data_IF_725704208918
#
_entry.id   IF_725704208918
#
_cell.length_a   1.000
_cell.length_b   1.000
_cell.length_c   1.000
_cell.angle_alpha   90.00
_cell.angle_beta   90.00
_cell.angle_gamma   90.00
#
_symmetry.space_group_name_H-M   'P 1'
#
loop_
_entity.id
_entity.type
_entity.pdbx_description
1 polymer ?
#
# COMPACT_ATOMS: atom_id res chain seq x y z
N UNK A 1 -17.51 -15.96 -11.65
CA UNK A 1 -17.76 -14.47 -11.47
C UNK A 1 -18.68 -13.77 -12.07
N UNK A 2 -19.58 -13.82 -11.28
CA UNK A 2 -20.85 -12.84 -11.70
C UNK A 2 -20.38 -11.87 -11.25
N UNK A 3 -20.37 -10.49 -12.78
CA UNK A 3 -21.04 -9.24 -12.80
C UNK A 3 -19.34 -8.22 -12.44
N UNK A 4 -18.19 -8.52 -13.29
CA UNK A 4 -16.94 -7.48 -13.70
C UNK A 4 -18.06 -6.44 -13.79
N UNK A 5 -18.96 -6.30 -14.50
CA UNK A 5 -19.17 -4.81 -15.34
C UNK A 5 -19.78 -4.13 -13.82
N UNK A 6 -21.28 -5.28 -13.45
CA UNK A 6 -22.03 -4.17 -12.52
C UNK A 6 -20.81 -4.11 -11.12
N UNK A 7 -19.94 -4.76 -10.83
CA UNK A 7 -18.93 -4.44 -10.05
C UNK A 7 -18.07 -2.83 -10.53
N UNK A 8 -17.73 -3.03 -11.41
CA UNK A 8 -17.38 -1.67 -12.05
C UNK A 8 -17.90 -0.33 -12.06
N UNK A 9 -19.72 -0.44 -12.39
CA UNK A 9 -20.85 0.34 -12.89
C UNK A 9 -20.67 0.76 -10.39
N UNK A 10 -21.04 -0.30 -10.27
CA UNK A 10 -21.34 0.21 -8.64
C UNK A 10 -20.09 0.91 -7.87
N UNK A 11 -18.53 0.73 -8.54
CA UNK A 11 -17.62 1.21 -8.05
C UNK A 11 -17.38 3.01 -8.46
N UNK A 12 -17.80 2.89 -9.77
CA UNK A 12 -17.81 4.49 -10.45
C UNK A 12 -19.13 5.28 -10.10
N UNK A 13 -19.79 4.71 -9.58
CA UNK A 13 -20.75 5.29 -8.73
C UNK A 13 -20.48 5.74 -7.75
N UNK A 14 -19.44 5.22 -6.86
CA UNK A 14 -19.52 5.13 -5.54
C UNK A 14 -18.01 6.22 -5.37
N UNK A 15 -16.95 6.33 -6.54
CA UNK A 15 -16.46 7.22 -6.52
C UNK A 15 -16.74 8.69 -6.71
N UNK A 16 -17.56 8.63 -8.03
CA UNK A 16 -18.30 9.61 -8.43
C UNK A 16 -19.27 10.50 -7.52
N UNK A 17 -19.87 9.98 -6.31
CA UNK A 17 -20.47 10.38 -5.45
C UNK A 17 -19.83 10.91 -4.25
N UNK A 18 -18.78 10.63 -4.07
CA UNK A 18 -17.39 10.73 -3.53
C UNK A 18 -17.23 12.11 -3.72
N UNK A 19 -16.26 11.98 -5.07
CA UNK A 19 -16.18 13.20 -6.09
C UNK A 19 -16.76 14.05 -5.76
N UNK A 20 -17.99 14.21 -6.20
CA UNK A 20 -19.09 15.24 -6.12
C UNK A 20 -19.65 15.81 -5.01
N UNK A 21 -19.27 14.90 -3.72
CA UNK A 21 -19.34 15.53 -2.54
C UNK A 21 -18.58 15.82 -1.66
N UNK A 22 -16.98 15.72 -1.84
CA UNK A 22 -15.75 15.86 -1.59
C UNK A 22 -14.80 16.28 -2.88
N UNK A 23 -15.35 17.77 -3.07
CA UNK A 23 -14.24 17.75 -4.36
C UNK A 23 -12.88 17.36 -4.13
N UNK A 24 -12.31 18.78 -3.05
CA UNK A 24 -10.92 18.59 -2.50
C UNK A 24 -10.18 17.48 -2.25
N UNK A 25 -10.60 16.47 -1.90
CA UNK A 25 -10.39 14.86 -1.27
C UNK A 25 -9.43 14.14 -2.73
N UNK A 26 -8.89 13.27 -2.22
CA UNK A 26 -7.88 12.27 -3.17
C UNK A 26 -8.87 11.39 -3.06
N UNK A 27 -9.20 10.48 -3.80
CA UNK A 27 -9.74 9.30 -4.15
C UNK A 27 -8.37 8.39 -4.61
N UNK A 28 -8.42 7.36 -3.49
CA UNK A 28 -7.17 6.34 -3.86
C UNK A 28 -8.18 4.92 -3.53
N UNK A 29 -7.66 4.31 -4.92
CA UNK A 29 -8.41 3.09 -5.04
C UNK A 29 -7.25 2.29 -4.84
N UNK A 30 -7.78 0.53 -4.28
CA UNK A 30 -6.93 -0.54 -4.19
C UNK A 30 -8.27 -1.48 -4.29
N UNK A 31 -8.20 -1.92 -5.84
CA UNK A 31 -9.35 -2.68 -5.73
C UNK A 31 -8.49 -4.42 -6.38
N UNK A 32 -7.31 -4.15 -6.59
CA UNK A 32 -7.00 -5.34 -7.67
C UNK A 32 -6.67 -4.71 -8.86
N UNK A 33 -6.27 -5.76 -9.64
CA UNK A 33 -5.80 -6.33 -11.20
C UNK A 33 -7.17 -6.24 -11.75
N UNK A 34 -7.62 -5.02 -12.93
CA UNK A 34 -8.39 -5.00 -13.82
C UNK A 34 -8.07 -4.72 -15.21
N UNK A 35 -8.97 -4.63 -16.06
CA UNK A 35 -8.60 -4.47 -17.36
C UNK A 35 -7.90 -2.83 -17.45
N UNK A 36 -7.17 -2.07 -18.87
CA UNK A 36 -7.16 -0.23 -18.78
C UNK A 36 -8.50 0.20 -19.52
N UNK A 37 -9.17 -0.24 -19.96
CA UNK A 37 -10.56 0.21 -19.58
C UNK A 37 -11.64 0.55 -18.86
N UNK A 38 -11.87 -0.54 -17.76
CA UNK A 38 -12.07 -0.05 -16.38
C UNK A 38 -10.82 0.93 -15.42
N UNK A 39 -10.10 0.81 -15.57
CA UNK A 39 -8.97 1.83 -14.85
C UNK A 39 -9.68 3.23 -15.33
N UNK A 40 -9.19 3.30 -16.26
CA UNK A 40 -10.04 4.43 -17.52
C UNK A 40 -11.42 4.74 -17.29
N UNK A 41 -12.29 3.77 -16.39
CA UNK A 41 -13.64 4.41 -16.45
C UNK A 41 -13.90 5.07 -15.14
N UNK A 42 -13.17 3.93 -13.87
CA UNK A 42 -12.65 4.63 -12.40
C UNK A 42 -11.71 6.02 -12.43
N UNK A 43 -10.96 6.57 -13.39
CA UNK A 43 -10.35 7.62 -13.32
C UNK A 43 -11.23 8.74 -13.83
N UNK A 44 -12.05 8.79 -14.91
CA UNK A 44 -12.89 9.19 -15.25
C UNK A 44 -14.06 9.64 -14.13
N UNK A 45 -14.42 8.55 -13.85
CA UNK A 45 -15.52 8.83 -12.37
C UNK A 45 -14.87 9.85 -11.45
N UNK A 46 -13.67 9.89 -10.95
CA UNK A 46 -12.53 10.88 -10.23
C UNK A 46 -12.13 10.50 -9.38
N UNK A 47 -11.71 9.15 -9.50
CA UNK A 47 -10.52 8.33 -8.45
C UNK A 47 -9.62 9.36 -9.12
N UNK A 48 -8.24 9.74 -8.29
CA UNK A 48 -6.77 10.40 -9.03
C UNK A 48 -5.63 9.31 -8.27
N UNK A 49 -5.84 8.41 -7.43
CA UNK A 49 -4.36 7.31 -7.06
C UNK A 49 -5.19 5.98 -7.40
N UNK A 50 -4.08 5.36 -7.74
CA UNK A 50 -4.30 4.25 -7.69
C UNK A 50 -3.45 3.13 -6.39
N UNK A 51 -3.28 2.30 -5.92
CA UNK A 51 -2.48 1.37 -5.21
C UNK A 51 -2.79 -0.06 -6.10
N UNK A 52 -1.72 -0.10 -6.29
CA UNK A 52 -1.14 -2.07 -6.66
C UNK A 52 0.18 -2.31 -6.38
N UNK A 53 -0.01 -3.19 -5.37
CA UNK A 53 1.70 -3.55 -5.09
C UNK A 53 2.13 -4.65 -6.27
N UNK A 54 2.94 -4.12 -6.62
CA UNK A 54 3.64 -5.84 -7.75
C UNK A 54 3.99 -6.73 -6.51
N UNK A 55 4.34 -6.66 -5.43
CA UNK A 55 4.25 -8.19 -4.79
C UNK A 55 5.70 -8.49 -4.42
N UNK A 56 6.50 -8.94 -5.29
CA UNK A 56 7.77 -8.90 -6.15
C UNK A 56 8.12 -8.76 -7.49
N UNK A 57 9.27 -8.54 -8.38
CA UNK A 57 9.40 -8.19 -9.63
C UNK A 57 9.69 -9.28 -10.21
N UNK A 58 10.42 -10.25 -9.35
CA UNK A 58 11.01 -11.53 -9.97
C UNK A 58 9.75 -12.54 -10.38
N UNK A 59 9.83 -13.16 -11.64
CA UNK A 59 8.80 -13.85 -11.85
C UNK A 59 8.76 -15.37 -11.36
N UNK A 60 9.60 -15.67 -10.86
CA UNK A 60 9.68 -17.01 -10.41
C UNK A 60 9.55 -17.26 -8.89
N UNK A 61 10.03 -16.17 -8.21
CA UNK A 61 9.51 -15.24 -6.67
C UNK A 61 8.00 -15.59 -6.57
N UNK A 62 7.52 -14.73 -7.67
CA UNK A 62 5.96 -14.45 -8.13
C UNK A 62 5.34 -15.82 -8.28
N UNK A 63 5.53 -16.36 -8.93
CA UNK A 63 4.65 -17.99 -8.79
C UNK A 63 4.71 -18.68 -7.38
N UNK A 64 6.01 -18.58 -6.73
CA UNK A 64 5.97 -19.33 -5.84
C UNK A 64 5.00 -18.38 -4.31
N UNK A 65 4.79 -17.64 -4.32
CA UNK A 65 4.17 -16.44 -3.64
C UNK A 65 2.43 -16.15 -3.85
N UNK A 66 1.84 -16.97 -4.80
CA UNK A 66 0.21 -16.73 -5.78
C UNK A 66 -0.11 -17.54 -6.52
N UNK A 67 -0.98 -18.04 -6.75
CA UNK A 67 -2.00 -18.89 -7.61
C UNK A 67 -1.16 -18.65 -8.95
N UNK A 68 -1.18 -20.03 -9.67
CA UNK A 68 -0.26 -20.23 -11.07
C UNK A 68 -1.23 -19.27 -12.04
N UNK A 69 -2.42 -19.19 -11.91
CA UNK A 69 -3.26 -18.67 -12.98
C UNK A 69 -2.94 -16.42 -12.25
N UNK A 70 -2.40 -16.38 -11.81
CA UNK A 70 -1.69 -14.94 -11.77
C UNK A 70 -0.63 -14.43 -12.72
N UNK A 71 -0.37 -13.11 -12.78
CA UNK A 71 0.53 -13.44 -13.79
C UNK A 71 1.60 -11.89 -13.54
N UNK A 72 3.01 -12.25 -13.25
CA UNK A 72 4.02 -11.19 -12.44
C UNK A 72 3.47 -10.20 -13.66
N UNK A 73 3.78 -10.50 -15.11
CA UNK A 73 3.55 -9.66 -16.41
C UNK A 73 2.44 -9.08 -16.13
N UNK A 74 1.34 -9.32 -16.18
CA UNK A 74 -0.02 -9.01 -16.40
C UNK A 74 0.06 -7.59 -14.56
N UNK A 75 0.84 -7.97 -13.62
CA UNK A 75 0.51 -7.50 -12.61
C UNK A 75 1.18 -6.23 -12.67
N UNK A 76 2.74 -5.90 -13.57
CA UNK A 76 3.71 -5.26 -13.94
C UNK A 76 2.24 -4.33 -15.02
N UNK A 77 1.78 -5.07 -16.10
CA UNK A 77 1.05 -4.10 -16.91
C UNK A 77 0.49 -3.14 -16.77
N UNK A 78 -0.79 -3.91 -15.21
CA UNK A 78 -1.53 -3.12 -14.89
C UNK A 78 -1.12 -1.41 -14.46
N UNK A 79 0.05 -1.49 -13.12
CA UNK A 79 0.77 -0.80 -13.53
C UNK A 79 1.67 0.74 -14.08
N UNK A 80 1.72 -0.10 -15.11
CA UNK A 80 2.03 0.69 -16.47
C UNK A 80 0.50 1.33 -17.43
N UNK A 81 -0.39 0.79 -17.18
CA UNK A 81 -1.83 0.94 -17.44
C UNK A 81 -2.20 2.07 -16.67
N UNK A 82 -2.08 2.15 -15.40
CA UNK A 82 -2.65 3.06 -14.68
C UNK A 82 -1.86 4.46 -14.64
N UNK A 83 -0.26 4.69 -15.03
CA UNK A 83 0.40 5.49 -14.86
C UNK A 83 0.15 6.13 -16.15
N UNK A 84 -0.03 5.28 -17.64
CA UNK A 84 -0.57 5.80 -18.76
C UNK A 84 -2.04 6.51 -18.42
N UNK A 85 -3.02 6.06 -18.27
CA UNK A 85 -3.96 6.91 -17.51
C UNK A 85 -4.05 8.17 -16.71
N UNK A 86 -2.89 8.68 -16.15
CA UNK A 86 -2.52 9.56 -15.52
C UNK A 86 -3.12 9.42 -13.97
N UNK A 87 -3.19 7.78 -13.21
CA UNK A 87 -3.29 7.99 -11.82
C UNK A 87 -1.90 8.67 -11.39
N UNK A 88 -2.25 9.30 -10.12
CA UNK A 88 -1.13 9.04 -8.92
C UNK A 88 -0.81 7.32 -8.90
N UNK A 89 0.29 6.73 -9.13
CA UNK A 89 0.36 5.33 -9.12
C UNK A 89 1.12 4.78 -7.91
N UNK A 90 0.59 4.22 -6.96
CA UNK A 90 1.27 3.45 -5.66
C UNK A 90 1.62 2.49 -5.99
N UNK A 91 2.81 1.40 -5.88
CA UNK A 91 3.63 0.08 -5.50
C UNK A 91 4.01 -0.49 -4.78
N UNK A 92 4.64 -1.14 -4.75
CA UNK A 92 5.33 -1.68 -3.22
C UNK A 92 5.55 -3.28 -3.27
N UNK A 93 6.23 -3.93 -2.39
CA UNK A 93 6.49 -5.51 -1.90
C UNK A 93 6.59 -5.61 -0.86
N UNK A 94 6.69 -7.01 -0.43
CA UNK A 94 6.61 -7.69 0.47
C UNK A 94 8.22 -7.23 1.23
N UNK A 95 8.65 -7.25 2.75
CA UNK A 95 9.82 -7.77 2.84
C UNK A 95 10.28 -8.84 3.83
N UNK A 96 11.32 -9.56 3.26
CA UNK A 96 11.32 -11.24 3.69
C UNK A 96 10.40 -12.08 3.82
N UNK A 97 9.40 -11.72 2.65
CA UNK A 97 8.46 -12.88 2.44
C UNK A 97 9.06 -14.56 1.79
N UNK A 98 8.56 -15.16 2.25
CA UNK A 98 9.28 -16.73 2.08
C UNK A 98 9.91 -17.18 0.73
N UNK A 99 11.39 -17.45 0.58
CA UNK A 99 12.38 -17.23 -0.41
C UNK A 99 12.88 -16.10 -1.18
N UNK A 100 12.52 -15.07 -0.69
CA UNK A 100 13.01 -13.84 -1.32
C UNK A 100 14.27 -14.11 -0.61
N UNK A 101 15.58 -13.37 -1.88
CA UNK A 101 16.83 -12.89 -2.01
C UNK A 101 17.18 -11.76 -1.87
N UNK A 102 18.15 -11.23 -1.69
CA UNK A 102 19.10 -10.19 -1.57
C UNK A 102 18.48 -9.05 -3.47
N UNK A 103 18.79 -10.33 -4.32
CA UNK A 103 19.18 -9.91 -5.75
C UNK A 103 17.29 -9.56 -5.89
N UNK A 104 16.12 -10.75 -5.29
CA UNK A 104 14.75 -10.19 -5.90
C UNK A 104 14.20 -8.56 -5.38
N UNK A 105 15.29 -8.47 -3.75
CA UNK A 105 15.07 -6.95 -3.31
C UNK A 105 15.39 -5.94 -4.23
N UNK A 106 16.70 -6.39 -5.10
CA UNK A 106 17.33 -5.02 -6.14
C UNK A 106 16.88 -5.27 -6.89
N UNK A 107 15.82 -6.25 -7.43
CA UNK A 107 15.38 -5.90 -8.87
C UNK A 107 13.73 -5.18 -8.62
N UNK A 108 13.45 -5.61 -6.81
CA UNK A 108 12.09 -4.54 -6.97
C UNK A 108 12.58 -2.90 -6.84
N UNK A 109 13.77 -2.87 -5.90
CA UNK A 109 14.00 -1.66 -5.96
C UNK A 109 14.26 -1.07 -7.43
N UNK A 110 14.98 -1.34 -8.29
CA UNK A 110 15.49 -1.35 -10.14
C UNK A 110 14.00 -0.87 -10.47
N UNK A 111 13.00 -1.56 -10.23
CA UNK A 111 11.76 -1.71 -10.54
C UNK A 111 10.96 0.11 -10.30
N UNK A 112 11.14 -0.11 -8.69
CA UNK A 112 10.47 1.28 -8.55
C UNK A 112 11.05 2.58 -8.87
N UNK A 113 12.63 2.57 -9.53
CA UNK A 113 12.88 3.48 -10.17
C UNK A 113 12.96 3.69 -11.58
N UNK A 114 12.41 2.47 -12.12
CA UNK A 114 11.92 2.81 -13.47
C UNK A 114 10.50 3.37 -13.50
N UNK A 115 9.54 2.52 -12.63
CA UNK A 115 8.21 3.16 -12.57
C UNK A 115 8.28 4.27 -12.12
N UNK A 116 9.23 4.70 -11.03
CA UNK A 116 8.99 6.13 -10.65
C UNK A 116 7.54 6.52 -9.79
N UNK A 117 7.12 5.58 -9.00
CA UNK A 117 5.89 5.58 -8.38
C UNK A 117 5.61 7.27 -7.40
N UNK A 118 4.10 7.33 -7.47
CA UNK A 118 3.84 8.44 -6.72
C UNK A 118 3.78 7.98 -5.11
N UNK A 119 3.16 6.50 -4.83
CA UNK A 119 3.83 6.10 -3.19
C UNK A 119 4.32 4.83 -3.54
N UNK A 120 5.17 4.21 -2.04
CA UNK A 120 5.68 3.30 -2.44
C UNK A 120 5.09 2.49 -1.02
N UNK A 121 5.11 1.42 -1.16
CA UNK A 121 4.04 0.82 -0.25
C UNK A 121 4.64 -0.38 0.42
N UNK A 122 5.76 -0.49 1.06
CA UNK A 122 6.15 -2.13 1.66
C UNK A 122 6.43 -2.12 3.13
N UNK A 123 6.03 -3.33 3.35
CA UNK A 123 6.15 -3.50 5.13
C UNK A 123 6.81 -5.30 5.47
N UNK A 124 7.24 -5.64 5.97
CA UNK A 124 7.35 -6.81 6.92
C UNK A 124 6.19 -8.17 6.08
N UNK A 125 6.64 -9.15 5.85
CA UNK A 125 5.73 -9.82 5.38
C UNK A 125 5.41 -10.80 7.05
N UNK A 126 4.35 -10.56 6.90
CA UNK A 126 3.74 -11.73 8.37
C UNK A 126 2.44 -12.70 7.58
N UNK A 127 2.76 -14.01 8.15
CA UNK A 127 2.28 -14.93 7.63
C UNK A 127 0.90 -14.88 8.31
N UNK A 128 0.20 -15.60 7.84
CA UNK A 128 -2.00 -16.11 8.55
C UNK A 128 -1.78 -17.33 8.66
N UNK A 129 -2.37 -17.87 9.56
CA UNK A 129 -2.56 -18.98 9.94
C UNK A 129 -3.22 -19.96 8.65
N UNK A 130 -4.51 -19.39 8.14
CA UNK A 130 -5.07 -19.78 7.15
C UNK A 130 -4.44 -19.67 6.06
N UNK A 131 -3.33 -19.91 5.62
CA UNK A 131 -2.99 -19.73 4.25
C UNK A 131 -1.42 -20.91 4.36
N UNK A 132 -1.21 -21.16 3.05
CA UNK A 132 -0.33 -22.13 3.23
C UNK A 132 0.91 -21.81 3.63
N UNK A 133 1.52 -19.98 3.92
CA UNK A 133 2.70 -19.58 4.73
C UNK A 133 2.60 -19.88 6.17
N UNK A 134 1.55 -20.12 6.55
CA UNK A 134 1.65 -20.36 8.05
C UNK A 134 2.69 -21.06 9.17
N UNK A 135 3.96 -22.15 8.35
CA UNK A 135 4.86 -22.03 9.18
C UNK A 135 5.89 -21.16 8.65
N UNK A 136 5.97 -20.50 7.78
CA UNK A 136 7.27 -19.39 7.65
C UNK A 136 7.47 -18.44 8.32
N UNK A 137 8.71 -17.72 8.30
CA UNK A 137 8.85 -16.81 9.37
C UNK A 137 8.61 -15.28 9.07
N UNK A 138 8.66 -14.23 9.41
CA UNK A 138 8.08 -13.01 9.14
C UNK A 138 8.83 -12.46 8.65
N UNK A 139 8.87 -11.79 8.18
CA UNK A 139 10.04 -10.41 7.72
C UNK A 139 10.47 -9.64 8.91
N UNK A 140 11.98 -9.34 8.90
CA UNK A 140 12.46 -8.27 10.22
C UNK A 140 12.32 -6.80 9.99
N UNK A 141 12.19 -6.25 11.39
CA UNK A 141 12.05 -5.01 11.41
C UNK A 141 12.97 -4.15 10.78
N UNK A 142 14.60 -4.78 10.98
CA UNK A 142 15.74 -4.15 10.69
C UNK A 142 15.97 -4.00 8.99
N UNK A 143 15.23 -5.03 8.72
CA UNK A 143 15.52 -5.20 6.61
C UNK A 143 14.60 -4.34 6.01
N UNK A 144 13.31 -3.98 7.23
CA UNK A 144 12.57 -3.06 6.78
C UNK A 144 12.39 -1.43 6.70
N UNK A 145 13.55 -1.48 7.46
CA UNK A 145 13.73 -0.13 8.39
C UNK A 145 15.16 0.44 7.35
N UNK A 146 15.89 -0.55 6.88
CA UNK A 146 16.91 -0.16 5.86
C UNK A 146 15.82 0.11 4.46
N UNK A 147 15.54 -0.60 4.13
CA UNK A 147 14.53 -0.78 2.94
C UNK A 147 13.91 0.92 2.72
N UNK A 148 13.00 1.24 3.70
CA UNK A 148 12.68 2.41 3.73
C UNK A 148 13.73 3.67 3.59
N UNK A 149 14.58 3.72 4.05
CA UNK A 149 15.77 4.49 4.18
C UNK A 149 16.58 4.56 2.41
N UNK A 150 16.34 3.14 2.19
CA UNK A 150 17.22 3.16 0.34
C UNK A 150 15.90 4.24 -0.36
N UNK A 151 14.85 3.58 -0.13
CA UNK A 151 13.63 3.89 -0.92
C UNK A 151 13.66 5.19 -1.20
N UNK A 152 13.27 6.10 0.02
CA UNK A 152 13.81 7.50 0.26
C UNK A 152 15.12 8.32 0.13
N UNK A 153 16.21 7.47 0.12
CA UNK A 153 17.18 8.13 -0.75
C UNK A 153 16.90 8.27 -2.28
N UNK A 154 16.47 6.94 -2.94
CA UNK A 154 16.33 6.77 -4.48
C UNK A 154 14.97 7.35 -4.95
N UNK A 155 14.20 7.96 -4.55
CA UNK A 155 12.80 8.66 -4.89
C UNK A 155 12.08 9.42 -3.40
N UNK A 156 13.32 10.82 -3.40
CA UNK A 156 13.32 11.89 -2.27
C UNK A 156 11.83 12.25 -2.24
N UNK A 157 10.90 12.45 -3.30
CA UNK A 157 9.12 12.68 -2.92
C UNK A 157 8.09 12.19 -2.97
N UNK A 158 8.30 10.57 -3.01
CA UNK A 158 7.90 9.49 -2.79
C UNK A 158 7.14 9.56 -1.27
N UNK A 159 5.49 9.30 -1.32
CA UNK A 159 4.86 8.85 -0.65
C UNK A 159 5.39 6.98 0.08
N UNK A 160 5.48 7.36 1.19
CA UNK A 160 5.91 6.16 1.60
C UNK A 160 5.45 6.02 3.11
N UNK A 161 4.30 4.99 3.28
CA UNK A 161 3.97 4.56 4.53
C UNK A 161 4.85 4.08 5.24
N UNK A 162 4.68 4.40 6.82
CA UNK A 162 5.14 3.21 7.74
C UNK A 162 3.53 2.61 8.23
N UNK A 163 4.04 1.45 7.50
CA UNK A 163 2.78 0.51 7.54
C UNK A 163 2.47 -0.38 8.89
N UNK A 164 1.01 -0.69 8.74
CA UNK A 164 0.18 -1.32 10.17
C UNK A 164 1.09 -2.59 10.62
N UNK A 165 1.49 -3.28 9.42
CA UNK A 165 2.60 -4.39 9.57
C UNK A 165 3.65 -4.41 10.14
N UNK A 166 4.53 -3.15 10.69
CA UNK A 166 5.84 -2.32 11.04
C UNK A 166 5.49 -2.16 12.81
N UNK A 167 4.10 -1.90 13.10
CA UNK A 167 3.45 -1.85 14.65
C UNK A 167 3.16 -2.67 14.48
N UNK A 168 2.97 -3.68 14.45
CA UNK A 168 2.71 -5.29 14.29
C UNK A 168 3.70 -6.17 15.02
N UNK A 169 4.89 -5.64 14.26
CA UNK A 169 6.23 -6.66 14.50
C UNK A 169 6.93 -5.87 15.77
N UNK A 170 6.75 -4.28 15.76
CA UNK A 170 7.47 -4.10 17.01
C UNK A 170 6.33 -2.91 17.39
N UNK A 171 6.42 -2.51 19.06
CA UNK A 171 5.47 -1.72 19.44
C UNK A 171 5.47 0.05 18.67
N UNK A 172 6.75 0.16 18.50
CA UNK A 172 6.99 1.44 18.21
C UNK A 172 7.98 1.59 16.46
N UNK A 173 7.11 0.37 15.88
CA UNK A 173 7.53 -0.23 14.18
C UNK A 173 7.33 1.08 13.79
N UNK A 174 6.22 1.94 13.58
CA UNK A 174 5.45 3.55 12.81
C UNK A 174 6.58 4.44 13.31
N UNK A 175 6.71 4.54 14.43
CA UNK A 175 7.62 5.82 14.76
C UNK A 175 9.37 5.43 14.10
N UNK A 176 9.77 4.22 14.40
CA UNK A 176 10.98 3.83 13.52
C UNK A 176 11.43 3.83 11.92
N UNK A 177 9.77 3.61 11.42
CA UNK A 177 9.74 3.68 9.98
C UNK A 177 9.64 5.21 9.70
N UNK A 178 8.95 6.50 10.29
CA UNK A 178 9.29 7.36 10.19
C UNK A 178 10.68 7.55 10.19
N UNK A 179 11.17 7.61 11.24
CA UNK A 179 12.62 8.15 11.60
C UNK A 179 13.31 7.36 10.40
N UNK A 180 13.31 6.16 9.89
CA UNK A 180 13.91 5.51 8.96
C UNK A 180 13.64 6.15 7.25
N UNK A 181 12.84 7.13 7.04
CA UNK A 181 12.30 7.88 5.85
C UNK A 181 10.82 7.84 5.50
N UNK A 182 9.98 7.09 6.46
CA UNK A 182 8.77 7.00 5.90
C UNK A 182 8.26 8.39 6.36
N UNK A 183 6.82 8.71 5.58
CA UNK A 183 6.15 9.98 5.61
C UNK A 183 4.97 10.35 5.88
N UNK A 184 3.91 8.93 5.77
CA UNK A 184 2.73 8.58 5.54
C UNK A 184 2.51 7.81 6.81
N UNK A 185 1.55 8.66 7.76
CA UNK A 185 0.73 7.20 8.22
C UNK A 185 -0.52 7.38 8.32
N UNK A 186 -1.54 5.76 8.44
CA UNK A 186 -2.83 5.60 8.19
C UNK A 186 -3.65 5.44 9.77
N UNK A 187 -4.13 5.95 10.38
CA UNK A 187 -4.80 5.55 11.57
C UNK A 187 -5.99 4.55 10.55
N UNK A 188 -6.57 3.46 11.74
CA UNK A 188 -7.41 2.73 11.02
C UNK A 188 -9.55 3.23 11.59
N UNK A 189 -9.82 3.74 10.58
CA UNK A 189 -11.19 4.39 10.16
C UNK A 189 -12.11 3.62 10.10
N UNK A 190 -11.94 2.11 9.93
CA UNK A 190 -12.38 0.94 9.74
C UNK A 190 -13.78 0.80 10.79
N UNK A 191 -15.09 0.90 10.73
CA UNK A 191 -15.80 0.33 11.35
C UNK A 191 -16.29 -0.45 12.58
N UNK A 192 -15.59 -0.54 13.84
CA UNK A 192 -15.53 -1.41 14.39
C UNK A 192 -16.09 -2.85 14.11
N UNK A 193 -17.37 -2.82 14.10
CA UNK A 193 -18.11 -4.12 13.83
C UNK A 193 -17.55 -4.95 12.48
N UNK A 194 -16.85 -4.34 11.64
CA UNK A 194 -16.40 -5.16 10.40
C UNK A 194 -14.57 -5.08 10.37
N UNK A 195 -14.11 -4.59 11.44
CA UNK A 195 -12.51 -5.29 11.18
C UNK A 195 -11.97 -5.95 11.88
N UNK A 196 -12.73 -7.33 12.42
CA UNK A 196 -12.31 -8.44 12.75
C UNK A 196 -12.56 -9.31 11.38
N UNK A 197 -12.74 -8.86 10.20
CA UNK A 197 -13.15 -9.60 8.82
C UNK A 197 -12.21 -9.16 7.95
N UNK A 198 -11.40 -8.13 8.71
CA UNK A 198 -10.00 -7.59 8.10
C UNK A 198 -8.71 -8.18 8.69
N UNK A 199 -8.52 -9.13 8.67
CA UNK A 199 -7.15 -10.16 9.23
C UNK A 199 -6.34 -10.41 8.33
N UNK A 200 -5.64 -9.51 7.79
CA UNK A 200 -4.84 -10.01 6.64
C UNK A 200 -3.63 -10.73 7.21
N UNK A 201 -3.63 -10.25 8.04
CA UNK A 201 -2.45 -11.41 8.57
C UNK A 201 -2.24 -11.94 10.37
N UNK A 202 -1.74 -12.64 10.89
CA UNK A 202 -1.74 -12.75 12.53
C UNK A 202 -1.55 -11.54 13.39
N UNK A 203 -2.08 -11.88 14.64
CA UNK A 203 -1.65 -10.78 15.06
C UNK A 203 -1.56 -9.08 14.95
N UNK A 204 -2.39 -8.88 13.91
CA UNK A 204 -2.70 -7.43 13.22
C UNK A 204 -3.15 -6.75 14.31
N UNK A 205 -2.77 -5.49 14.58
CA UNK A 205 -2.91 -4.16 15.48
C UNK A 205 -4.01 -3.90 15.47
N UNK A 206 -5.40 -4.64 16.13
CA UNK A 206 -6.71 -4.02 16.03
C UNK A 206 -6.58 -3.43 17.36
N UNK A 207 -7.17 -2.06 17.00
CA UNK A 207 -7.71 -1.20 18.55
C UNK A 207 -8.95 -1.25 18.55
N UNK A 208 -9.24 -1.66 19.65
CA UNK A 208 -10.69 -1.22 19.91
C UNK A 208 -11.36 0.21 20.17
N UNK A 209 -10.16 0.77 20.15
CA UNK A 209 -10.43 2.57 19.67
C UNK A 209 -11.38 2.70 18.64
N UNK A 210 -12.20 3.93 18.85
CA UNK A 210 -12.96 4.82 17.96
C UNK A 210 -11.72 5.22 17.11
N UNK A 211 -12.67 5.71 15.81
CA UNK A 211 -11.57 6.19 14.80
C UNK A 211 -10.84 7.47 15.30
N UNK A 212 -11.48 8.50 15.66
CA UNK A 212 -11.18 9.54 16.25
C UNK A 212 -10.24 9.76 17.76
N UNK A 213 -10.34 8.33 18.03
CA UNK A 213 -9.05 7.80 19.35
C UNK A 213 -7.82 7.14 18.54
N UNK A 214 -8.24 6.61 17.84
CA UNK A 214 -6.87 6.27 16.78
C UNK A 214 -5.95 7.48 15.84
N UNK A 215 -6.70 8.61 16.05
CA UNK A 215 -5.97 9.05 15.15
C UNK A 215 -5.28 10.14 16.24
N UNK A 216 -5.87 10.05 17.57
CA UNK A 216 -4.95 10.79 18.51
C UNK A 216 -4.34 10.41 19.29
N UNK A 217 -3.96 9.13 19.51
CA UNK A 217 -2.79 8.33 19.47
C UNK A 217 -1.95 8.02 18.39
N UNK A 218 -2.08 8.14 17.32
CA UNK A 218 -1.43 8.47 16.39
C UNK A 218 -0.22 9.66 16.08
N UNK A 219 -1.13 10.52 16.53
CA UNK A 219 -0.68 11.71 16.96
C UNK A 219 0.22 12.45 17.52
N UNK A 220 0.20 11.56 18.74
CA UNK A 220 0.88 11.71 20.16
C UNK A 220 1.71 10.90 20.05
N UNK A 221 1.88 9.51 19.04
CA UNK A 221 3.07 9.10 19.31
C UNK A 221 3.97 9.83 18.17
N UNK A 222 3.40 10.26 17.21
CA UNK A 222 4.31 11.14 15.92
C UNK A 222 4.88 12.19 16.56
N UNK A 223 4.11 13.26 17.89
CA UNK A 223 4.91 14.42 17.96
C UNK A 223 5.56 13.53 19.00
N UNK A 224 5.66 12.38 20.09
CA UNK A 224 6.83 12.29 20.88
C UNK A 224 8.22 11.55 20.28
N UNK A 225 7.98 11.93 18.71
CA UNK A 225 9.50 11.73 18.00
C UNK A 225 9.76 12.87 17.07
N UNK A 226 9.17 14.27 17.56
CA UNK A 226 9.49 15.31 17.12
C UNK A 226 8.77 15.58 15.33
N UNK A 227 7.70 14.74 15.10
CA UNK A 227 7.33 14.82 13.75
C UNK A 227 5.68 15.55 14.05
N UNK A 228 4.74 16.02 13.53
CA UNK A 228 3.45 16.82 13.40
C UNK A 228 2.88 15.93 12.05
N UNK A 229 1.63 15.51 12.62
CA UNK A 229 0.83 14.87 11.59
C UNK A 229 -0.11 16.30 11.05
N UNK A 230 -0.01 16.62 9.92
CA UNK A 230 -1.06 17.03 9.08
C UNK A 230 -1.83 16.42 7.97
N UNK A 231 -3.10 17.34 8.39
CA UNK A 231 -4.07 16.98 7.70
C UNK A 231 -4.29 17.70 5.91
N UNK A 232 -3.47 17.52 5.02
CA UNK A 232 -3.82 17.69 3.57
C UNK A 232 -4.45 16.71 2.66
N UNK A 233 -4.41 17.28 1.28
CA UNK A 233 -5.01 16.23 0.25
C UNK A 233 -3.60 15.09 -0.12
N UNK A 234 -2.48 15.22 0.71
CA UNK A 234 -1.12 14.46 0.94
C UNK A 234 -1.04 13.92 -0.49
N UNK A 235 -1.21 15.01 -1.63
CA UNK A 235 -0.15 14.87 -3.17
C UNK A 235 0.80 14.46 -2.88
N UNK A 236 1.62 13.63 -3.89
CA UNK A 236 3.01 13.66 -3.99
C UNK A 236 3.69 14.54 -4.18
N UNK A 237 4.85 14.76 -3.75
CA UNK A 237 5.91 15.90 -3.98
C UNK A 237 6.36 15.71 -5.67
N UNK A 238 6.20 14.73 -6.16
CA UNK A 238 6.58 14.42 -7.85
C UNK A 238 5.52 14.67 -8.68
N UNK A 239 4.70 15.43 -8.31
CA UNK A 239 3.58 15.51 -9.10
C UNK A 239 4.47 16.67 -10.17
N UNK A 240 4.50 16.40 -11.56
CA UNK A 240 4.74 17.81 -12.48
C UNK A 240 3.42 17.97 -12.74
N UNK A 241 2.70 19.45 -12.75
CA UNK A 241 1.24 20.00 -12.40
C UNK A 241 1.32 19.57 -13.96
#
# INVERSE_FOLDING_TARGET
LVGSEMCIRDRSDVVHTIRTTYPDCAITLSTGEATKEEYQQLFDAGANRFLLRHETYNTEHYQKLHPAQLSAAHRQQCLWDLKEIGYQVGTGFMVGSPWQTSEHLAEDLLFLKELNPQMVGIGPFIPHHDTPFAGQKAGTLELTLFLLGLIRLMLPGVLLPATTALGTIAENGRELGILSGANVVMPNLSPKRVRGDYLLYDNKISTDAEAAECRRELEQHMQSIGYQVVTARGDSLNITP
#
